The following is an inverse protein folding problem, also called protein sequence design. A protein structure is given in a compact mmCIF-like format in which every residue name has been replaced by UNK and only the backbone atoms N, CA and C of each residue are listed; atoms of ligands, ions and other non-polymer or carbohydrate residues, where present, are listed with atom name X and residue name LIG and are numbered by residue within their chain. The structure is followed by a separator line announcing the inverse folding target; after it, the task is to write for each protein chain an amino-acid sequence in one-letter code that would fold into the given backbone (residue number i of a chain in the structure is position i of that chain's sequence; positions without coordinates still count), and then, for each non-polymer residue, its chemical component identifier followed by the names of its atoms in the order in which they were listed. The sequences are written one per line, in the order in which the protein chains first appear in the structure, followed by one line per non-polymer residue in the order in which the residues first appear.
data_IF_567729390392
#
_entry.id   IF_567729390392
#
_cell.length_a   1.000
_cell.length_b   1.000
_cell.length_c   1.000
_cell.angle_alpha   90.00
_cell.angle_beta   90.00
_cell.angle_gamma   90.00
#
_symmetry.space_group_name_H-M   'P 1'
#
loop_
_entity.id
_entity.type
_entity.pdbx_description
1 polymer ?
#
# COMPACT_ATOMS: atom_id res chain seq x y z
N UNK A 1 2.94 -1.47 5.97
CA UNK A 1 1.62 -1.92 5.47
C UNK A 1 1.31 -0.84 4.31
N UNK A 2 0.49 -0.79 3.14
CA UNK A 2 0.54 0.14 2.00
C UNK A 2 1.01 0.78 1.46
N UNK A 3 2.00 2.08 1.85
CA UNK A 3 2.56 3.02 1.55
C UNK A 3 3.88 2.42 0.57
N UNK A 4 4.82 1.87 1.79
CA UNK A 4 5.44 1.31 0.47
C UNK A 4 5.76 0.16 -0.71
N UNK A 5 4.70 -0.61 -0.39
CA UNK A 5 4.18 -1.07 -1.55
C UNK A 5 3.00 -0.66 -2.55
N UNK A 6 2.74 0.26 -1.82
CA UNK A 6 1.71 0.90 -3.28
C UNK A 6 2.72 1.77 -4.34
N UNK A 7 3.65 2.50 -3.67
CA UNK A 7 4.45 3.34 -4.43
C UNK A 7 5.38 2.12 -5.12
N UNK A 8 6.12 1.17 -4.50
CA UNK A 8 6.79 0.18 -5.34
C UNK A 8 5.87 -0.06 -6.90
N UNK A 9 4.86 -0.58 -6.51
CA UNK A 9 3.84 -0.79 -7.84
C UNK A 9 3.53 0.15 -8.51
N UNK A 10 3.21 1.07 -7.96
CA UNK A 10 2.77 2.63 -8.68
C UNK A 10 3.82 2.91 -9.37
N UNK A 11 5.59 2.87 -8.97
CA UNK A 11 6.26 3.10 -9.86
C UNK A 11 6.61 1.76 -11.13
N UNK A 12 6.60 0.66 -10.74
CA UNK A 12 6.57 -0.64 -11.52
C UNK A 12 5.64 -0.43 -12.65
N UNK A 13 4.56 0.00 -12.31
CA UNK A 13 3.66 -0.09 -13.65
C UNK A 13 3.71 1.10 -14.14
N UNK A 14 3.84 2.42 -13.81
CA UNK A 14 4.20 3.26 -13.90
C UNK A 14 5.28 3.25 -15.60
N UNK A 15 6.52 2.74 -14.96
CA UNK A 15 7.37 2.48 -15.74
C UNK A 15 6.88 1.20 -17.45
N UNK A 16 6.10 0.84 -16.52
CA UNK A 16 5.69 -0.47 -17.63
C UNK A 16 4.75 0.52 -18.76
N UNK A 17 4.02 1.19 -18.09
CA UNK A 17 2.88 2.15 -19.34
C UNK A 17 4.01 3.09 -19.94
N UNK A 18 5.00 3.43 -19.34
CA UNK A 18 5.77 4.91 -19.84
C UNK A 18 6.65 4.12 -21.23
N UNK A 19 6.87 2.98 -21.04
CA UNK A 19 7.58 1.62 -22.19
C UNK A 19 6.95 1.63 -23.37
N UNK A 20 5.20 1.70 -22.99
CA UNK A 20 4.79 1.36 -24.48
C UNK A 20 4.20 2.27 -24.38
N UNK A 21 4.24 3.89 -23.97
CA UNK A 21 3.37 5.26 -24.70
C UNK A 21 4.38 6.24 -24.91
N UNK A 22 5.17 6.55 -23.84
CA UNK A 22 6.00 7.53 -24.24
C UNK A 22 7.54 7.38 -24.46
N UNK A 23 7.77 6.37 -24.47
CA UNK A 23 9.64 6.36 -23.81
C UNK A 23 9.59 6.73 -25.92
N UNK A 24 9.38 6.14 -26.89
CA UNK A 24 9.12 6.17 -27.98
C UNK A 24 9.17 7.88 -28.61
N UNK A 25 8.62 8.70 -27.84
CA UNK A 25 8.12 10.14 -27.61
C UNK A 25 9.88 10.63 -27.23
N UNK A 26 10.20 10.15 -26.72
CA UNK A 26 12.02 10.63 -26.08
C UNK A 26 12.44 10.14 -26.94
N UNK A 27 12.40 9.14 -27.73
CA UNK A 27 13.79 8.90 -29.08
C UNK A 27 14.39 7.79 -28.05
N UNK A 28 13.48 6.64 -26.96
CA UNK A 28 13.94 5.50 -26.67
C UNK A 28 13.00 3.99 -27.44
N UNK A 29 13.61 3.50 -28.11
CA UNK A 29 13.17 2.75 -28.77
C UNK A 29 12.75 1.35 -27.65
N UNK A 30 11.70 0.68 -27.36
CA UNK A 30 11.36 -0.31 -26.78
C UNK A 30 10.63 -1.72 -27.69
N UNK A 31 11.35 -2.62 -28.32
CA UNK A 31 10.19 -3.37 -29.24
C UNK A 31 9.08 -3.88 -28.90
N UNK A 32 9.72 -4.50 -27.65
CA UNK A 32 8.26 -5.13 -26.90
C UNK A 32 8.56 -5.35 -25.24
N UNK A 33 7.55 -4.60 -24.29
CA UNK A 33 7.72 -4.52 -23.24
C UNK A 33 6.68 -5.78 -22.42
N UNK A 34 6.54 -6.32 -21.90
CA UNK A 34 5.95 -7.07 -21.39
C UNK A 34 5.99 -7.43 -19.35
N UNK A 35 4.74 -7.95 -19.14
CA UNK A 35 4.65 -7.71 -17.65
C UNK A 35 4.95 -9.29 -17.09
N UNK A 36 6.22 -9.62 -16.24
CA UNK A 36 6.02 -10.28 -15.60
C UNK A 36 5.20 -10.22 -13.88
N UNK A 37 4.69 -10.49 -13.44
CA UNK A 37 3.52 -10.39 -12.04
C UNK A 37 4.34 -10.74 -11.24
N UNK A 38 4.69 -11.58 -11.08
CA UNK A 38 5.51 -12.72 -9.75
C UNK A 38 6.85 -11.96 -9.42
N UNK A 39 7.30 -11.19 -10.68
CA UNK A 39 8.75 -10.42 -10.73
C UNK A 39 8.44 -9.64 -9.81
N UNK A 40 7.22 -8.78 -10.59
CA UNK A 40 6.74 -7.21 -10.10
C UNK A 40 6.38 -7.21 -8.89
N UNK A 41 5.55 -8.62 -7.83
CA UNK A 41 5.59 -8.75 -6.33
C UNK A 41 6.89 -8.93 -5.61
N UNK A 42 7.69 -9.94 -6.52
CA UNK A 42 9.19 -9.86 -5.69
C UNK A 42 10.15 -8.60 -5.39
N UNK A 43 9.80 -8.41 -6.68
CA UNK A 43 10.25 -6.79 -6.33
C UNK A 43 9.93 -5.60 -4.89
N UNK A 44 8.43 -5.27 -4.90
CA UNK A 44 7.46 -5.10 -4.00
C UNK A 44 8.28 -5.81 -2.75
N UNK A 45 8.24 -6.77 -2.36
CA UNK A 45 8.66 -7.50 -1.54
C UNK A 45 10.36 -6.90 -0.97
N UNK A 46 11.08 -6.84 -1.80
CA UNK A 46 12.36 -6.57 -1.58
C UNK A 46 12.34 -5.05 -1.57
N UNK A 47 11.63 -3.84 -1.95
CA UNK A 47 11.59 -2.64 -1.19
C UNK A 47 10.89 -2.40 -0.03
N UNK A 48 10.14 -3.53 0.37
CA UNK A 48 9.60 -3.37 1.64
C UNK A 48 10.72 -3.90 2.53
N UNK A 49 11.62 -5.05 2.48
CA UNK A 49 12.55 -5.56 3.19
C UNK A 49 13.54 -4.10 3.46
N UNK A 50 14.33 -3.77 2.48
CA UNK A 50 15.00 -2.72 2.30
C UNK A 50 14.73 -1.61 3.43
N UNK A 51 13.12 -1.36 3.06
CA UNK A 51 12.97 0.34 3.71
C UNK A 51 12.93 -0.55 5.62
N UNK A 52 12.71 -1.80 5.55
CA UNK A 52 12.58 -2.14 6.89
C UNK A 52 13.89 -2.04 7.55
N UNK A 53 14.71 -2.93 7.01
CA UNK A 53 16.34 -3.04 7.27
C UNK A 53 16.84 -1.85 7.29
N UNK A 54 16.55 -0.48 6.65
CA UNK A 54 16.80 0.52 6.81
C UNK A 54 16.28 1.03 8.18
N UNK A 55 15.07 1.35 8.32
CA UNK A 55 14.32 1.53 9.96
C UNK A 55 15.31 0.74 10.87
N UNK A 56 15.24 -0.53 11.08
CA UNK A 56 15.96 -1.16 11.53
C UNK A 56 17.35 -0.94 12.24
N UNK A 57 18.39 -0.32 11.31
CA UNK A 57 19.49 0.28 11.19
C UNK A 57 19.64 1.53 12.00
N UNK A 58 18.57 2.50 11.52
CA UNK A 58 18.51 3.84 12.29
C UNK A 58 18.20 3.73 13.74
N UNK A 59 17.40 2.44 14.13
CA UNK A 59 16.65 2.67 15.49
C UNK A 59 18.29 2.45 16.45
N UNK A 60 19.26 1.10 15.71
CA UNK A 60 20.44 0.73 16.33
C UNK A 60 21.07 1.86 16.45
N UNK A 61 21.53 2.80 14.85
CA UNK A 61 22.48 4.03 15.22
C UNK A 61 21.87 4.89 16.55
N UNK A 62 20.70 5.18 16.21
CA UNK A 62 20.15 6.20 17.25
C UNK A 62 19.80 5.69 18.50
N UNK A 63 20.31 4.50 19.20
CA UNK A 63 20.14 3.70 20.74
C UNK A 63 18.65 3.79 20.64
N UNK A 64 17.87 3.79 19.90
CA UNK A 64 15.85 3.57 20.03
C UNK A 64 15.78 1.96 20.23
N UNK A 65 15.14 1.92 21.51
CA UNK A 65 14.70 0.50 21.81
C UNK A 65 13.75 0.09 20.99
N UNK A 66 13.42 -0.74 20.22
CA UNK A 66 12.53 -1.63 19.25
C UNK A 66 11.86 -2.47 20.20
N UNK A 67 10.52 -2.32 20.80
CA UNK A 67 9.66 -3.81 21.47
C UNK A 67 8.88 -3.95 20.22
N UNK A 68 9.02 -5.10 19.79
CA UNK A 68 8.07 -6.10 19.37
C UNK A 68 6.08 -6.54 20.10
N UNK A 69 5.16 -6.01 19.25
CA UNK A 69 3.94 -6.87 20.21
C UNK A 69 2.98 -5.81 19.91
N UNK A 70 2.10 -5.95 20.65
CA UNK A 70 0.58 -5.37 20.72
C UNK A 70 0.78 -4.53 22.12
N UNK A 71 0.34 -2.91 22.02
CA UNK A 71 0.67 -2.21 23.05
C UNK A 71 -0.71 -1.91 23.32
N UNK A 72 -0.89 -1.76 25.03
CA UNK A 72 -2.53 -1.34 25.47
C UNK A 72 -1.74 -0.23 26.66
N UNK A 73 -2.57 0.88 26.73
CA UNK A 73 -2.40 1.46 27.69
C UNK A 73 -2.92 1.45 29.04
N UNK A 74 -2.57 1.07 29.79
CA UNK A 74 -2.57 0.60 31.47
C UNK A 74 -3.37 2.41 31.94
N UNK A 75 -2.23 2.98 32.06
CA UNK A 75 -2.62 4.49 32.28
C UNK A 75 -2.05 5.62 31.33
N UNK A 76 -2.28 7.08 32.08
CA UNK A 76 -1.41 8.01 31.17
C UNK A 76 0.31 7.80 30.89
N UNK A 77 0.83 6.87 31.94
CA UNK A 77 1.81 7.04 31.98
C UNK A 77 2.91 5.86 31.74
N UNK A 78 1.76 4.46 31.33
CA UNK A 78 2.61 3.17 31.83
C UNK A 78 1.82 2.52 30.19
N UNK A 79 2.05 1.77 29.12
CA UNK A 79 1.79 0.97 28.55
C UNK A 79 2.26 -0.82 28.58
N UNK A 80 1.27 -1.83 28.21
CA UNK A 80 1.67 -3.17 28.37
C UNK A 80 2.08 -3.21 27.12
N UNK A 81 3.18 -4.01 27.23
CA UNK A 81 3.15 -5.15 25.69
C UNK A 81 3.38 -6.75 26.04
N UNK A 82 2.89 -7.57 25.49
CA UNK A 82 2.89 -8.88 25.64
C UNK A 82 3.04 -9.00 27.26
N UNK A 83 2.57 -8.43 28.30
CA UNK A 83 2.61 -8.77 29.63
C UNK A 83 3.32 -7.80 30.41
N UNK A 84 4.20 -6.97 29.49
CA UNK A 84 5.39 -6.42 30.16
C UNK A 84 5.59 -4.98 29.99
N UNK A 85 5.36 -4.32 31.44
CA UNK A 85 4.91 -2.86 30.96
C UNK A 85 5.91 -1.63 30.95
N UNK A 86 5.62 -0.77 30.54
CA UNK A 86 7.21 -0.04 29.87
C UNK A 86 5.94 1.71 30.30
N UNK A 87 7.09 2.31 31.30
CA UNK A 87 6.67 4.22 31.55
C UNK A 87 7.05 4.80 30.42
N UNK A 88 6.55 6.01 30.35
CA UNK A 88 7.27 6.85 29.71
C UNK A 88 6.50 8.36 29.73
N UNK A 89 7.26 9.77 29.41
CA UNK A 89 6.39 10.79 30.04
C UNK A 89 6.05 11.34 29.22
N UNK A 90 5.92 10.93 27.88
CA UNK A 90 5.49 11.32 26.73
C UNK A 90 4.81 9.77 25.67
N UNK A 91 4.01 10.14 24.74
CA UNK A 91 3.50 8.85 24.06
C UNK A 91 2.90 9.41 22.61
N UNK A 92 3.71 8.67 21.72
CA UNK A 92 3.21 9.08 19.98
C UNK A 92 2.83 7.94 19.83
N UNK A 93 1.17 7.87 19.85
CA UNK A 93 0.08 7.18 18.83
C UNK A 93 0.60 6.99 17.29
N UNK A 94 1.25 5.87 16.70
CA UNK A 94 1.42 5.88 15.42
C UNK A 94 1.30 4.81 15.12
N UNK A 95 -0.13 4.04 15.05
CA UNK A 95 -0.28 2.73 15.05
C UNK A 95 -0.92 2.51 13.71
N UNK A 96 -0.95 3.71 12.73
CA UNK A 96 -1.46 3.28 11.45
C UNK A 96 -2.94 2.99 11.84
N UNK A 97 -3.57 2.83 10.30
CA UNK A 97 -4.74 2.34 10.09
C UNK A 97 -5.28 0.93 9.18
N UNK A 98 -6.43 0.95 9.44
CA UNK A 98 -7.05 -0.44 8.86
C UNK A 98 -8.20 -0.23 7.90
N UNK A 99 -8.29 -1.16 6.88
CA UNK A 99 -9.52 -1.05 6.01
C UNK A 99 -10.88 -1.19 6.52
N UNK A 100 -12.07 -0.31 6.34
CA UNK A 100 -13.09 -0.42 6.91
C UNK A 100 -14.05 -0.96 5.37
N UNK A 101 -14.54 -2.18 5.91
CA UNK A 101 -15.51 -3.12 4.92
C UNK A 101 -16.72 -2.02 5.70
N UNK A 102 -17.46 -1.95 4.07
CA UNK A 102 -18.75 -1.63 3.93
C UNK A 102 -20.02 -2.72 5.21
N UNK A 103 -21.00 -2.42 5.40
CA UNK A 103 -21.61 -2.90 6.61
C UNK A 103 -22.20 -4.70 5.55
N UNK A 104 -22.37 -4.13 4.64
CA UNK A 104 -23.07 -5.40 3.76
C UNK A 104 -22.02 -5.85 3.08
N UNK A 105 -20.44 -5.73 3.21
CA UNK A 105 -19.69 -6.47 2.03
C UNK A 105 -18.92 -6.37 3.02
N UNK A 106 -17.97 -7.80 3.43
CA UNK A 106 -17.17 -8.28 4.19
C UNK A 106 -16.08 -8.57 2.89
N UNK A 107 -14.81 -8.65 3.66
CA UNK A 107 -13.69 -8.85 2.78
C UNK A 107 -13.33 -10.01 3.34
N UNK A 108 -13.34 -11.04 1.85
CA UNK A 108 -13.13 -12.34 2.26
C UNK A 108 -11.34 -12.82 1.86
N UNK A 109 -10.93 -11.72 0.93
CA UNK A 109 -9.64 -11.42 0.57
C UNK A 109 -9.32 -12.61 -0.40
N UNK A 110 -10.24 -12.65 -1.39
CA UNK A 110 -10.51 -13.66 -1.95
C UNK A 110 -11.08 -12.89 -3.48
N UNK A 111 -12.24 -12.53 -3.15
CA UNK A 111 -13.19 -11.96 -4.58
C UNK A 111 -13.27 -10.49 -4.02
N UNK A 112 -13.40 -9.88 -2.80
CA UNK A 112 -13.83 -8.84 -1.87
C UNK A 112 -12.45 -8.61 -1.08
N UNK A 113 -11.53 -7.73 -1.12
CA UNK A 113 -10.48 -7.27 -1.20
C UNK A 113 -10.04 -6.11 -0.37
N UNK A 114 -9.85 -5.76 0.53
CA UNK A 114 -8.95 -4.65 1.10
C UNK A 114 -8.09 -4.24 0.56
N UNK A 115 -7.70 -2.73 1.02
CA UNK A 115 -6.19 -2.52 -0.16
C UNK A 115 -5.27 -3.28 0.64
N UNK A 116 -4.83 -4.03 1.21
CA UNK A 116 -4.07 -4.73 1.53
C UNK A 116 -4.00 -6.08 0.94
N UNK A 117 -5.21 -6.81 0.74
CA UNK A 117 -5.48 -7.63 -0.40
C UNK A 117 -5.07 -7.44 -1.48
N UNK A 118 -5.46 -6.63 -2.17
CA UNK A 118 -5.44 -5.51 -3.65
C UNK A 118 -3.64 -5.50 -3.78
N UNK A 119 -2.74 -5.28 -2.81
CA UNK A 119 -1.63 -5.65 -2.98
C UNK A 119 -1.12 -7.03 -2.57
N UNK A 120 -1.54 -8.20 -2.89
CA UNK A 120 -1.42 -9.34 -3.41
C UNK A 120 -2.06 -10.27 -3.42
N UNK A 121 -2.59 -9.38 -4.62
CA UNK A 121 -3.38 -10.31 -5.92
C UNK A 121 -2.55 -11.41 -6.84
N UNK A 122 -2.39 -12.92 -6.52
CA UNK A 122 -1.64 -13.81 -6.98
C UNK A 122 -1.53 -13.70 -8.29
N UNK A 123 -2.30 -13.04 -9.63
CA UNK A 123 -2.75 -12.82 -10.85
C UNK A 123 -3.31 -11.29 -11.09
N UNK A 124 -2.93 -10.74 -12.23
CA UNK A 124 -4.14 -9.26 -12.47
C UNK A 124 -5.16 -9.51 -13.18
N UNK A 125 -6.20 -8.96 -12.48
CA UNK A 125 -7.39 -9.34 -12.79
C UNK A 125 -7.96 -8.70 -14.07
N UNK A 126 -8.65 -9.06 -14.83
CA UNK A 126 -8.95 -8.21 -16.31
C UNK A 126 -10.39 -7.10 -15.96
N UNK A 127 -11.03 -7.62 -14.90
CA UNK A 127 -11.87 -6.18 -14.25
C UNK A 127 -11.74 -5.98 -12.64
N UNK A 128 -11.88 -4.83 -12.36
CA UNK A 128 -11.91 -4.57 -11.27
C UNK A 128 -12.70 -3.57 -10.75
N UNK A 129 -13.65 -3.72 -9.77
CA UNK A 129 -14.58 -2.59 -9.01
C UNK A 129 -13.63 -2.14 -7.68
N UNK A 130 -13.40 -0.90 -7.88
CA UNK A 130 -12.96 -0.04 -6.63
C UNK A 130 -14.08 0.35 -5.81
N UNK A 131 -13.90 0.37 -4.83
CA UNK A 131 -15.17 1.09 -3.84
C UNK A 131 -14.43 2.78 -2.85
N UNK A 132 -14.77 3.55 -3.49
CA UNK A 132 -14.36 4.70 -3.05
C UNK A 132 -12.94 5.13 -3.85
N UNK A 133 -13.33 6.44 -4.27
CA UNK A 133 -12.16 7.14 -4.93
C UNK A 133 -11.72 8.41 -4.00
N UNK A 134 -11.28 7.86 -2.51
CA UNK A 134 -9.88 8.34 -1.74
C UNK A 134 -8.56 7.76 -2.56
N UNK A 135 -7.36 8.55 -2.22
CA UNK A 135 -6.04 8.16 -2.21
C UNK A 135 -5.91 6.77 -2.40
N UNK A 136 -6.22 5.89 -1.87
CA UNK A 136 -6.15 4.58 -2.16
C UNK A 136 -6.78 3.69 -2.78
N UNK A 137 -7.88 3.74 -3.50
CA UNK A 137 -8.37 3.34 -4.11
C UNK A 137 -8.14 3.83 -5.07
N UNK A 138 -7.50 5.14 -5.60
CA UNK A 138 -7.44 5.56 -6.92
C UNK A 138 -5.61 5.53 -7.25
N UNK A 139 -4.67 5.10 -6.05
CA UNK A 139 -3.53 4.19 -6.51
C UNK A 139 -3.86 3.16 -7.27
N UNK A 140 -4.46 1.89 -6.09
CA UNK A 140 -4.76 0.77 -6.67
C UNK A 140 -5.33 0.25 -7.97
N UNK A 141 -6.76 1.42 -8.29
CA UNK A 141 -7.07 1.43 -9.72
C UNK A 141 -5.82 2.10 -11.00
N UNK A 142 -5.42 2.55 -10.67
CA UNK A 142 -4.10 3.45 -11.23
C UNK A 142 -2.99 2.31 -11.43
N UNK A 143 -2.71 1.47 -10.98
CA UNK A 143 -1.68 0.18 -11.17
C UNK A 143 -2.56 -0.48 -11.39
N UNK A 144 -3.61 -1.17 -11.37
CA UNK A 144 -4.08 -2.44 -12.22
C UNK A 144 -4.78 -1.82 -13.57
N UNK A 145 -5.25 -0.66 -14.04
CA UNK A 145 -5.42 -0.18 -15.19
C UNK A 145 -4.00 0.16 -15.80
N UNK A 146 -2.89 0.17 -15.72
CA UNK A 146 -1.60 0.49 -16.41
C UNK A 146 -1.36 -1.14 -16.68
N UNK A 147 -1.70 -1.78 -16.12
CA UNK A 147 -1.43 -3.40 -16.35
C UNK A 147 -2.80 -4.24 -17.21
N UNK A 148 -3.26 -3.54 -17.52
CA UNK A 148 -4.23 -4.05 -18.28
C UNK A 148 -5.68 -4.20 -17.79
N UNK A 149 -6.30 -4.22 -16.36
CA UNK A 149 -7.08 -4.56 -15.93
C UNK A 149 -8.49 -3.49 -16.54
N UNK A 150 -9.25 -3.96 -16.42
CA UNK A 150 -10.88 -2.57 -16.62
C UNK A 150 -11.23 -2.16 -15.36
N UNK A 151 -10.95 -1.17 -14.65
CA UNK A 151 -11.15 -0.43 -13.72
C UNK A 151 -12.47 0.12 -13.62
N UNK A 152 -13.59 -0.17 -12.95
CA UNK A 152 -14.68 0.88 -12.41
C UNK A 152 -14.72 1.19 -10.83
N UNK A 153 -14.39 2.47 -10.74
CA UNK A 153 -14.78 3.04 -9.57
C UNK A 153 -15.87 3.46 -9.11
N UNK A 154 -16.05 3.37 -7.72
CA UNK A 154 -17.61 3.72 -7.78
C UNK A 154 -17.24 4.65 -6.11
N UNK A 155 -17.98 5.91 -6.36
CA UNK A 155 -17.53 6.93 -5.28
C UNK A 155 -19.17 7.35 -4.87
N UNK A 156 -19.35 7.12 -3.31
CA UNK A 156 -20.60 8.11 -2.87
C UNK A 156 -20.79 9.50 -2.98
N UNK A 157 -20.01 10.46 -2.68
CA UNK A 157 -19.88 11.16 -3.22
C UNK A 157 -19.60 12.05 -4.72
N UNK A 158 -19.95 13.04 -4.80
CA UNK A 158 -20.18 14.04 -6.32
C UNK A 158 -18.54 14.04 -6.38
N UNK A 159 -17.48 14.13 -5.58
CA UNK A 159 -16.20 14.56 -6.10
C UNK A 159 -15.50 13.23 -5.87
N UNK A 160 -14.49 13.17 -6.51
CA UNK A 160 -12.97 12.10 -6.08
C UNK A 160 -12.17 13.27 -5.07
N UNK A 161 -11.75 12.47 -4.04
CA UNK A 161 -10.69 12.97 -3.37
C UNK A 161 -11.34 14.21 -2.82
N UNK A 162 -12.40 14.05 -2.25
CA UNK A 162 -13.31 14.98 -1.75
C UNK A 162 -12.73 15.81 -0.42
N UNK A 163 -11.29 15.33 -0.15
CA UNK A 163 -10.33 16.15 0.98
C UNK A 163 -9.09 16.87 0.31
N UNK A 164 -9.32 16.70 -1.08
CA UNK A 164 -8.02 17.47 -1.61
C UNK A 164 -8.46 18.64 -2.34
N UNK A 165 -7.82 20.01 -2.89
CA UNK A 165 -8.14 20.52 -3.83
C UNK A 165 -8.53 20.35 -4.56
N UNK A 166 -9.50 21.86 -5.19
CA UNK A 166 -9.94 21.65 -6.59
C UNK A 166 -9.23 22.28 -8.02
#
# INVERSE_FOLDING_TARGET
VGCIPSKALLNASHNYHNSMENFSKMGIEVAQASVNWNKMLSYKESMIQDNTKGIEYLFKKNKITLINGWASFIDSNTISVDGKNFGADFFVIASGSEATSLNNIKFDEKVIVSSTGALELKKIPEKMIVVGAGVIGLEMGSIYSRLGTEITVLEFYDKVLSGMDH
#
